data_IF_271063905845
#
_entry.id   IF_271063905845
#
_cell.length_a   1.000
_cell.length_b   1.000
_cell.length_c   1.000
_cell.angle_alpha   90.00
_cell.angle_beta   90.00
_cell.angle_gamma   90.00
#
_symmetry.space_group_name_H-M   'P 1'
#
loop_
_entity.id
_entity.type
_entity.pdbx_description
1 polymer ?
#
# COMPACT_ATOMS: atom_id res chain seq x y z
N UNK A 1 -16.88 -23.33 25.54
CA UNK A 1 -16.08 -23.97 23.95
C UNK A 1 -14.78 -22.79 23.88
N UNK A 2 -13.65 -23.71 24.12
CA UNK A 2 -12.34 -23.22 23.47
C UNK A 2 -12.29 -22.96 22.22
N UNK A 3 -11.75 -21.81 21.88
CA UNK A 3 -11.33 -21.58 20.41
C UNK A 3 -9.66 -21.74 20.39
N UNK A 4 -9.23 -22.62 19.86
CA UNK A 4 -7.90 -22.75 19.81
C UNK A 4 -7.22 -21.89 18.85
N UNK A 5 -6.45 -20.75 19.00
CA UNK A 5 -5.67 -20.66 18.43
C UNK A 5 -4.42 -21.52 18.21
N UNK A 6 -4.22 -21.75 16.90
CA UNK A 6 -3.46 -22.61 16.00
C UNK A 6 -1.70 -21.71 16.09
N UNK A 7 -0.93 -22.56 16.74
CA UNK A 7 0.77 -22.23 16.69
C UNK A 7 1.15 -21.87 15.40
N UNK A 8 1.97 -20.89 15.37
CA UNK A 8 2.90 -20.37 13.95
C UNK A 8 3.56 -21.51 13.82
N UNK A 9 4.22 -22.31 13.36
CA UNK A 9 5.77 -23.07 13.02
C UNK A 9 6.96 -22.02 12.99
N UNK A 10 7.73 -21.67 13.45
CA UNK A 10 8.80 -21.57 13.19
C UNK A 10 10.08 -22.49 12.89
N UNK A 11 10.96 -21.19 12.27
CA UNK A 11 11.69 -22.16 11.50
C UNK A 11 12.11 -22.91 10.12
N UNK A 12 12.33 -21.81 8.96
CA UNK A 12 12.72 -22.54 7.99
C UNK A 12 13.82 -21.48 7.52
N UNK A 13 14.63 -22.02 7.40
CA UNK A 13 16.30 -21.82 7.23
C UNK A 13 16.30 -21.10 6.16
N UNK A 14 16.99 -19.90 6.48
CA UNK A 14 17.54 -18.58 5.53
C UNK A 14 18.87 -19.30 4.34
N UNK A 15 18.28 -20.01 3.52
CA UNK A 15 19.43 -20.03 2.23
C UNK A 15 19.62 -18.64 1.93
N UNK A 16 20.86 -18.55 1.87
CA UNK A 16 21.40 -16.81 1.60
C UNK A 16 21.30 -17.56 0.04
N UNK A 17 20.55 -16.27 -0.59
CA UNK A 17 20.65 -15.81 -2.66
C UNK A 17 21.78 -14.94 -2.60
N UNK A 18 23.04 -15.36 -2.81
CA UNK A 18 23.68 -14.72 -2.65
C UNK A 18 23.93 -14.83 -4.57
N UNK A 19 23.55 -13.62 -5.09
CA UNK A 19 24.11 -13.47 -6.57
C UNK A 19 23.01 -12.43 -7.50
N UNK A 20 23.20 -11.49 -7.13
CA UNK A 20 22.81 -10.15 -8.36
C UNK A 20 23.61 -9.25 -8.21
N UNK A 21 24.42 -9.32 -9.77
CA UNK A 21 25.49 -8.03 -9.49
C UNK A 21 24.91 -6.96 -10.30
N UNK A 22 24.82 -6.36 -9.05
CA UNK A 22 24.02 -5.13 -9.15
C UNK A 22 25.23 -3.96 -9.27
N UNK A 23 24.66 -3.24 -10.80
CA UNK A 23 25.75 -2.20 -10.86
C UNK A 23 25.93 -1.35 -10.08
N UNK A 24 27.48 -1.56 -9.25
CA UNK A 24 28.44 -0.07 -8.99
C UNK A 24 28.01 0.64 -7.87
N UNK A 25 26.59 0.42 -7.19
CA UNK A 25 26.84 1.54 -5.88
C UNK A 25 27.12 0.49 -4.35
N UNK A 26 28.53 0.52 -4.24
CA UNK A 26 28.97 0.20 -3.52
C UNK A 26 28.31 0.72 -1.56
N UNK A 27 26.86 0.51 -1.38
CA UNK A 27 26.42 0.83 0.05
C UNK A 27 26.93 -0.23 0.77
N UNK A 28 27.68 -0.37 1.45
CA UNK A 28 27.81 -1.19 2.65
C UNK A 28 26.97 -0.66 3.67
N UNK A 29 25.35 -1.25 3.97
CA UNK A 29 24.54 -0.74 4.50
C UNK A 29 23.51 -2.17 4.48
N UNK A 30 23.67 -2.93 5.74
CA UNK A 30 22.52 -4.04 5.66
C UNK A 30 21.50 -3.16 6.15
N UNK A 31 20.85 -2.59 5.30
CA UNK A 31 19.42 -2.12 5.45
C UNK A 31 18.78 -3.37 5.92
N UNK A 32 18.40 -3.52 7.21
CA UNK A 32 17.02 -4.48 7.84
C UNK A 32 16.32 -3.98 7.17
N UNK A 33 15.34 -4.11 6.32
CA UNK A 33 14.08 -3.98 5.86
C UNK A 33 12.92 -3.66 7.38
N UNK A 34 12.47 -2.77 7.53
CA UNK A 34 11.40 -3.10 8.71
C UNK A 34 10.32 -3.97 7.66
N UNK A 35 9.50 -4.52 8.48
CA UNK A 35 8.32 -4.81 7.97
C UNK A 35 7.46 -4.00 6.51
N UNK A 36 7.40 -2.78 7.17
CA UNK A 36 7.03 -2.16 6.88
C UNK A 36 7.44 -1.18 5.68
N UNK A 37 8.96 -2.06 5.14
CA UNK A 37 9.90 -1.67 4.38
C UNK A 37 9.32 -3.14 3.03
N UNK A 38 9.56 -4.06 3.59
CA UNK A 38 8.75 -5.10 2.81
C UNK A 38 7.68 -5.12 1.97
N UNK A 39 6.71 -4.74 2.70
CA UNK A 39 5.03 -4.48 2.63
C UNK A 39 5.32 -3.38 1.44
N UNK A 40 6.10 -2.26 1.28
CA UNK A 40 6.13 -1.45 0.40
C UNK A 40 6.90 -2.17 -0.94
N UNK A 41 8.04 -2.94 -0.81
CA UNK A 41 8.35 -3.73 -2.06
C UNK A 41 7.91 -4.11 -2.82
N UNK A 42 6.91 -4.83 -1.79
CA UNK A 42 5.65 -6.27 -2.12
C UNK A 42 4.80 -5.52 -2.94
N UNK A 43 3.92 -4.29 -2.52
CA UNK A 43 2.86 -3.24 -3.36
C UNK A 43 3.54 -2.92 -4.49
N UNK A 44 5.09 -2.52 -4.64
CA UNK A 44 5.27 -2.05 -5.88
C UNK A 44 5.77 -3.06 -6.59
N UNK A 45 6.00 -4.76 -6.63
CA UNK A 45 6.19 -5.53 -7.25
C UNK A 45 5.26 -6.15 -7.87
N UNK A 46 3.63 -5.78 -7.07
CA UNK A 46 2.51 -6.05 -7.42
C UNK A 46 1.97 -4.80 -8.80
N UNK A 47 2.76 -3.61 -8.45
CA UNK A 47 2.16 -2.61 -9.09
C UNK A 47 2.87 -3.21 -11.00
N UNK A 48 4.05 -3.40 -10.60
CA UNK A 48 4.95 -4.05 -11.63
C UNK A 48 4.12 -5.36 -12.97
N UNK A 49 3.21 -6.02 -12.14
CA UNK A 49 2.83 -7.29 -12.66
C UNK A 49 1.48 -6.54 -12.94
N UNK A 50 0.69 -5.70 -12.24
CA UNK A 50 -0.54 -5.18 -13.05
C UNK A 50 -0.79 -4.24 -14.01
N UNK A 51 0.68 -3.49 -14.13
CA UNK A 51 1.53 -2.77 -15.65
C UNK A 51 1.86 -3.46 -16.80
N UNK A 52 2.23 -4.85 -16.56
CA UNK A 52 2.67 -5.98 -17.83
C UNK A 52 1.23 -6.64 -18.25
N UNK A 53 0.32 -6.89 -17.10
CA UNK A 53 -1.63 -7.01 -17.46
C UNK A 53 -1.71 -6.10 -18.05
N UNK A 54 -1.92 -4.40 -17.85
CA UNK A 54 -2.68 -3.46 -18.47
C UNK A 54 -1.96 -2.32 -18.81
N UNK A 55 -1.08 -2.83 -20.06
CA UNK A 55 -0.33 -1.83 -20.28
C UNK A 55 -1.31 -0.75 -21.25
N UNK A 56 -2.29 -0.54 -22.10
CA UNK A 56 -3.19 0.29 -21.94
C UNK A 56 -3.88 1.45 -21.61
N UNK A 57 -4.03 1.18 -19.67
CA UNK A 57 -4.12 1.27 -18.59
C UNK A 57 -3.83 2.45 -18.02
N UNK A 58 -3.99 3.55 -17.21
CA UNK A 58 -3.46 4.64 -16.33
C UNK A 58 -2.28 4.18 -15.38
N UNK A 59 -2.66 2.51 -14.89
CA UNK A 59 -1.55 1.89 -14.35
C UNK A 59 0.04 1.55 -14.88
N UNK A 60 -0.14 1.79 -15.76
CA UNK A 60 1.38 1.43 -17.12
C UNK A 60 2.50 2.85 -16.75
N UNK A 61 1.09 4.26 -16.40
CA UNK A 61 2.35 5.03 -16.65
C UNK A 61 2.54 5.85 -15.16
N UNK A 62 1.72 4.97 -14.24
CA UNK A 62 2.03 5.50 -12.65
C UNK A 62 3.50 5.29 -11.74
N UNK A 63 3.71 6.54 -11.54
CA UNK A 63 4.80 6.66 -10.76
C UNK A 63 6.13 6.56 -11.50
N UNK A 64 5.85 6.46 -12.69
CA UNK A 64 6.81 5.94 -14.04
C UNK A 64 7.47 7.79 -15.06
N UNK A 65 6.44 8.01 -15.51
CA UNK A 65 6.00 9.42 -16.18
C UNK A 65 6.24 10.23 -15.63
N UNK A 66 6.65 11.61 -16.19
CA UNK A 66 6.60 12.86 -15.09
C UNK A 66 5.56 13.34 -15.73
N UNK A 67 5.07 14.40 -15.23
CA UNK A 67 3.46 15.19 -15.19
C UNK A 67 4.47 16.13 -16.33
N UNK A 68 4.97 16.98 -16.04
CA UNK A 68 5.78 17.99 -16.91
C UNK A 68 7.48 17.36 -17.34
N UNK A 69 7.45 17.07 -19.10
CA UNK A 69 8.65 16.35 -19.20
C UNK A 69 9.73 17.26 -19.23
N UNK A 70 9.69 18.84 -19.15
CA UNK A 70 10.40 19.72 -18.87
C UNK A 70 11.34 19.82 -17.40
N UNK A 71 10.68 19.48 -16.36
CA UNK A 71 10.95 19.42 -14.96
C UNK A 71 11.60 18.09 -14.48
N UNK A 72 12.27 18.47 -13.60
CA UNK A 72 12.98 17.24 -12.78
C UNK A 72 11.96 16.59 -12.31
N UNK A 73 12.07 15.36 -11.62
CA UNK A 73 11.68 14.90 -10.25
C UNK A 73 12.29 15.33 -9.11
N UNK A 74 11.42 15.81 -8.58
CA UNK A 74 11.94 16.69 -7.16
C UNK A 74 11.49 16.28 -6.16
N UNK A 75 12.48 15.47 -4.64
CA UNK A 75 11.83 15.15 -3.57
C UNK A 75 11.27 16.16 -2.66
N UNK A 76 10.06 16.17 -2.53
CA UNK A 76 9.46 17.16 -1.44
C UNK A 76 9.34 16.42 0.20
N UNK A 77 9.55 17.14 0.85
CA UNK A 77 9.63 16.91 2.40
C UNK A 77 8.81 17.48 3.20
N UNK A 78 7.53 17.21 3.76
CA UNK A 78 6.82 17.87 4.70
C UNK A 78 7.13 17.40 5.64
N UNK A 79 7.41 18.67 6.94
CA UNK A 79 7.75 18.42 8.29
C UNK A 79 6.55 18.06 9.13
N UNK A 80 5.76 18.72 8.54
CA UNK A 80 4.39 18.29 9.61
C UNK A 80 3.93 16.90 9.99
N UNK A 81 4.37 16.41 8.53
CA UNK A 81 4.06 14.77 8.22
C UNK A 81 5.14 13.77 8.33
N UNK A 82 6.65 14.54 8.89
CA UNK A 82 7.78 13.75 8.61
C UNK A 82 7.55 12.62 7.88
N UNK A 83 7.45 13.03 6.15
CA UNK A 83 7.13 12.07 5.15
C UNK A 83 7.54 13.53 3.91
N UNK A 84 8.54 12.36 3.47
CA UNK A 84 8.91 13.01 1.90
C UNK A 84 7.93 12.17 0.27
N UNK A 85 8.10 12.67 0.04
CA UNK A 85 7.12 12.69 -1.82
C UNK A 85 7.69 13.08 -2.87
N UNK A 86 7.37 12.19 -3.68
CA UNK A 86 7.93 12.82 -4.64
C UNK A 86 6.83 13.76 -5.34
N UNK A 87 7.57 15.28 -6.01
CA UNK A 87 6.95 15.74 -6.64
C UNK A 87 7.24 15.40 -8.36
N UNK A 88 6.04 16.06 -9.12
CA UNK A 88 6.52 15.82 -10.55
C UNK A 88 6.07 14.42 -11.35
N UNK A 89 5.41 13.68 -10.58
CA UNK A 89 5.38 12.29 -11.20
C UNK A 89 4.36 11.76 -11.02
N UNK A 90 3.67 11.24 -12.42
CA UNK A 90 2.08 10.94 -12.78
C UNK A 90 1.52 9.82 -11.40
N UNK A 91 0.60 10.20 -11.08
CA UNK A 91 -0.32 9.24 -10.34
C UNK A 91 -1.58 8.71 -10.97
N UNK A 92 -2.18 7.48 -10.86
CA UNK A 92 -2.81 6.89 -11.64
C UNK A 92 -4.73 7.02 -10.81
N UNK A 93 -4.16 7.31 -9.65
CA UNK A 93 -5.86 7.50 -8.81
C UNK A 93 -6.39 6.11 -8.61
N UNK A 94 -6.33 5.08 -9.57
CA UNK A 94 -6.79 3.77 -9.45
C UNK A 94 -7.25 3.19 -8.42
N UNK A 95 -7.97 2.40 -7.42
CA UNK A 95 -8.21 1.27 -6.48
C UNK A 95 -8.43 0.21 -6.93
N UNK A 96 -8.57 -0.09 -8.01
CA UNK A 96 -8.65 -1.41 -8.60
C UNK A 96 -7.15 -1.66 -9.32
N UNK A 97 -6.74 -1.13 -10.11
CA UNK A 97 -6.09 -1.68 -10.95
C UNK A 97 -4.35 -1.39 -10.47
N UNK A 98 -4.30 -0.45 -9.47
CA UNK A 98 -2.68 -0.22 -9.23
C UNK A 98 -2.72 -0.32 -7.39
N UNK A 99 -2.33 -1.49 -7.08
CA UNK A 99 -2.26 -1.32 -5.14
C UNK A 99 -1.72 -0.08 -4.57
N UNK A 100 -0.38 0.22 -5.17
CA UNK A 100 0.01 1.42 -4.45
C UNK A 100 -0.82 2.36 -4.24
N UNK A 101 -1.46 2.81 -5.47
CA UNK A 101 -2.95 3.91 -5.09
C UNK A 101 -4.00 3.66 -4.71
N UNK A 102 -4.26 2.28 -4.53
CA UNK A 102 -5.34 1.72 -3.95
C UNK A 102 -5.00 1.81 -1.81
N UNK A 103 -4.00 1.41 -1.73
CA UNK A 103 -3.35 1.21 -0.53
C UNK A 103 -3.43 2.97 0.24
N UNK A 104 -3.20 3.76 -0.87
CA UNK A 104 -2.93 5.39 -0.30
C UNK A 104 -4.60 5.75 0.03
N UNK A 105 -5.31 5.61 -1.06
CA UNK A 105 -6.54 5.97 -1.39
C UNK A 105 -7.20 5.06 0.09
N UNK A 106 -6.99 3.84 0.25
CA UNK A 106 -7.74 3.55 1.42
C UNK A 106 -7.50 3.90 2.26
N UNK A 107 -6.26 4.13 3.05
CA UNK A 107 -5.84 4.58 4.29
C UNK A 107 -6.67 5.87 4.57
N UNK A 108 -6.13 7.01 3.80
CA UNK A 108 -6.71 8.03 3.49
C UNK A 108 -8.36 7.76 4.27
N UNK A 109 -9.42 7.42 3.37
CA UNK A 109 -10.40 7.20 3.80
C UNK A 109 -11.06 6.82 4.54
N UNK A 110 -10.27 5.86 5.60
CA UNK A 110 -10.30 5.00 6.52
C UNK A 110 -9.89 6.05 7.12
N UNK A 111 -8.62 7.21 7.33
CA UNK A 111 -8.58 8.21 8.43
C UNK A 111 -9.68 9.08 8.51
N UNK A 112 -10.14 9.27 7.48
CA UNK A 112 -11.49 10.37 6.93
C UNK A 112 -13.00 9.78 8.02
N UNK A 113 -12.81 8.59 7.32
CA UNK A 113 -14.14 7.55 8.36
C UNK A 113 -13.84 7.50 9.74
N UNK A 114 -12.89 6.99 9.99
CA UNK A 114 -12.51 7.30 11.99
C UNK A 114 -12.68 8.63 12.06
N UNK A 115 -12.42 9.94 11.49
CA UNK A 115 -12.31 11.47 12.40
C UNK A 115 -14.05 11.45 12.40
N UNK A 116 -14.22 11.24 11.23
CA UNK A 116 -16.22 11.30 11.25
C UNK A 116 -16.78 10.79 11.72
N UNK A 117 -16.50 9.28 12.52
CA UNK A 117 -17.25 8.28 13.38
C UNK A 117 -16.88 9.16 14.74
N UNK A 118 -15.93 9.35 14.75
CA UNK A 118 -15.40 9.98 16.47
C UNK A 118 -16.10 11.55 16.59
N UNK A 119 -16.07 12.50 15.68
CA UNK A 119 -16.75 13.78 15.12
C UNK A 119 -18.46 13.52 15.62
N UNK A 120 -19.13 12.62 15.08
CA UNK A 120 -20.13 12.28 15.35
C UNK A 120 -20.76 11.80 16.94
N UNK A 121 -19.98 10.82 17.15
CA UNK A 121 -20.03 10.10 18.57
C UNK A 121 -19.97 11.69 19.57
N UNK A 122 -18.92 12.57 19.63
CA UNK A 122 -19.10 13.84 20.69
C UNK A 122 -20.15 14.33 20.59
N UNK A 123 -20.77 14.53 19.10
CA UNK A 123 -21.79 15.18 19.27
C UNK A 123 -22.64 15.05 19.29
N UNK A 124 -23.34 13.41 19.65
CA UNK A 124 -24.74 13.23 19.79
C UNK A 124 -24.41 12.07 20.67
N UNK A 125 -23.85 12.02 21.29
CA UNK A 125 -23.46 10.89 22.07
C UNK A 125 -23.97 9.28 21.91
N UNK A 126 -23.87 9.24 20.76
CA UNK A 126 -24.32 7.99 20.31
C UNK A 126 -22.84 6.62 19.83
N UNK A 127 -23.97 5.51 19.64
CA UNK A 127 -23.07 4.46 19.47
C UNK A 127 -23.38 4.06 17.85
N UNK A 128 -21.64 3.74 17.17
CA UNK A 128 -21.98 3.17 15.74
C UNK A 128 -21.99 1.99 15.66
N UNK A 129 -23.25 1.45 14.65
CA UNK A 129 -23.00 0.04 14.70
C UNK A 129 -22.51 -0.74 13.28
N UNK A 130 -21.93 -1.35 12.71
CA UNK A 130 -21.61 -2.01 11.40
C UNK A 130 -22.93 -3.08 11.57
N UNK A 131 -23.84 -3.11 10.92
CA UNK A 131 -24.59 -4.81 10.43
C UNK A 131 -24.06 -5.54 9.97
N UNK A 132 -23.01 -6.72 10.37
CA UNK A 132 -22.98 -7.71 9.89
C UNK A 132 -24.13 -8.21 9.07
N UNK A 133 -24.73 -8.01 7.68
CA UNK A 133 -25.04 -9.13 7.04
C UNK A 133 -24.73 -10.23 6.38
N UNK A 134 -25.00 -11.35 6.95
CA UNK A 134 -24.88 -13.00 6.20
C UNK A 134 -25.69 -12.31 5.39
N UNK A 135 -24.43 -12.28 4.12
CA UNK A 135 -24.83 -12.81 2.64
C UNK A 135 -25.57 -13.72 2.51
N UNK A 136 -26.57 -13.60 2.60
CA UNK A 136 -27.10 -15.53 2.52
C UNK A 136 -27.01 -15.59 0.95
N UNK A 137 -25.98 -16.52 0.62
CA UNK A 137 -26.26 -17.02 -0.59
C UNK A 137 -27.35 -18.17 -0.47
N UNK A 138 -28.29 -18.14 -0.85
CA UNK A 138 -29.92 -19.01 -1.11
C UNK A 138 -28.82 -19.98 -1.93
N UNK A 139 -28.39 -21.07 -1.64
CA UNK A 139 -27.87 -22.18 -2.70
C UNK A 139 -28.88 -22.90 -3.89
N UNK A 140 -30.31 -22.00 -3.91
CA UNK A 140 -31.69 -22.83 -3.99
C UNK A 140 -31.81 -21.52 -5.53
N UNK A 141 -31.42 -21.48 -6.94
CA UNK A 141 -32.48 -20.94 -7.48
C UNK A 141 -31.09 -21.46 -9.05
#
# INVERSE_FOLDING_TARGET
MNIFYGENPSSASSKSLENSQSLGIKTKSHVMLTPQGFQRVHDYLLQDQSRKLLPKERVSKCRRLRIDKTKTRTVMYNEHREKAHYGNVQICGSIWSCPVCAKQITQKRRNELGKGIESWKTAHNGSVYMPKHPFCHSPDQ
#
